data_IF_430853158820
#
_entry.id   IF_430853158820
#
_cell.length_a   1.000
_cell.length_b   1.000
_cell.length_c   1.000
_cell.angle_alpha   90.00
_cell.angle_beta   90.00
_cell.angle_gamma   90.00
#
_symmetry.space_group_name_H-M   'P 1'
#
loop_
_entity.id
_entity.type
_entity.pdbx_description
1 polymer ?
#
# COMPACT_ATOMS: atom_id res chain seq x y z
N UNK A 1 -19.50 -8.44 -3.47
CA UNK A 1 -18.98 -8.45 -2.21
C UNK A 1 -17.75 -6.81 -2.64
N UNK A 2 -17.50 -5.97 -2.38
CA UNK A 2 -16.99 -4.93 -2.91
C UNK A 2 -15.20 -5.22 -2.79
N UNK A 3 -14.24 -4.60 -3.57
CA UNK A 3 -13.02 -5.35 -4.01
C UNK A 3 -12.35 -5.10 -3.10
N UNK A 4 -11.00 -5.60 -3.54
CA UNK A 4 -9.76 -5.17 -2.59
C UNK A 4 -9.12 -4.28 -3.82
N UNK A 5 -8.49 -3.28 -2.76
CA UNK A 5 -7.59 -2.17 -3.79
C UNK A 5 -6.38 -2.00 -3.49
N UNK A 6 -5.25 -1.69 -3.99
CA UNK A 6 -3.34 -1.39 -3.38
C UNK A 6 -3.32 -0.18 -4.21
N UNK A 7 -2.98 0.85 -3.39
CA UNK A 7 -2.11 1.60 -3.87
C UNK A 7 -0.52 1.96 -4.10
N UNK A 8 -0.53 2.19 -5.12
CA UNK A 8 0.76 1.69 -6.20
C UNK A 8 1.59 3.54 -6.16
N UNK A 9 2.77 3.59 -5.01
CA UNK A 9 3.14 4.31 -4.97
C UNK A 9 4.34 4.16 -6.02
N UNK A 10 4.76 5.47 -6.87
CA UNK A 10 5.41 6.23 -7.92
C UNK A 10 6.06 6.48 -7.41
N UNK A 11 7.20 6.28 -7.67
CA UNK A 11 9.04 7.13 -8.03
C UNK A 11 9.14 7.20 -9.33
N UNK A 12 9.08 8.64 -9.84
CA UNK A 12 9.26 8.55 -11.08
C UNK A 12 8.06 8.47 -11.75
N UNK A 13 8.25 6.96 -12.68
CA UNK A 13 7.67 6.48 -13.74
C UNK A 13 7.72 4.84 -13.50
N UNK A 14 8.52 4.84 -12.19
CA UNK A 14 8.75 3.28 -11.59
C UNK A 14 7.25 2.93 -10.56
N UNK A 15 7.18 2.05 -10.18
CA UNK A 15 5.94 1.59 -9.63
C UNK A 15 6.78 0.81 -8.08
N UNK A 16 6.87 0.91 -7.11
CA UNK A 16 7.64 1.04 -6.30
C UNK A 16 7.49 -0.80 -5.34
N UNK A 17 8.60 -1.12 -5.19
CA UNK A 17 8.63 -3.08 -5.18
C UNK A 17 7.50 -3.24 -3.61
N UNK A 18 7.69 -2.19 -3.10
CA UNK A 18 6.27 -2.96 -1.98
C UNK A 18 5.10 -2.43 -2.65
N UNK A 19 4.96 -2.08 -3.31
CA UNK A 19 3.45 -2.23 -3.96
C UNK A 19 3.27 -3.07 -4.79
N UNK A 20 4.21 -3.73 -5.86
CA UNK A 20 4.34 -4.84 -6.19
C UNK A 20 4.14 -6.17 -5.69
N UNK A 21 4.87 -6.22 -4.17
CA UNK A 21 4.59 -6.86 -3.37
C UNK A 21 3.39 -7.33 -2.85
N UNK A 22 2.67 -6.06 -2.55
CA UNK A 22 0.83 -5.97 -2.62
C UNK A 22 -0.05 -6.04 -3.09
N UNK A 23 0.49 -5.97 -4.41
CA UNK A 23 -0.56 -6.68 -5.76
C UNK A 23 -0.17 -8.22 -5.40
N UNK A 24 0.72 -8.50 -5.92
CA UNK A 24 1.29 -9.88 -5.59
C UNK A 24 0.10 -10.70 -4.03
N UNK A 25 0.03 -9.91 -2.88
CA UNK A 25 -0.91 -10.25 -1.83
C UNK A 25 -2.19 -9.87 -2.39
N UNK A 26 -2.65 -8.87 -2.49
CA UNK A 26 -4.18 -8.35 -3.01
C UNK A 26 -4.89 -9.27 -3.49
N UNK A 27 -3.95 -10.36 -4.90
CA UNK A 27 -4.55 -10.62 -5.91
C UNK A 27 -4.86 -12.17 -5.19
N UNK A 28 -4.17 -12.74 -4.04
CA UNK A 28 -4.31 -13.92 -3.33
C UNK A 28 -5.89 -13.27 -2.70
N UNK A 29 -5.59 -12.38 -1.66
CA UNK A 29 -6.90 -11.82 -1.31
C UNK A 29 -8.35 -11.62 -1.71
N UNK A 30 -8.08 -11.17 -3.45
CA UNK A 30 -9.18 -10.91 -4.04
C UNK A 30 -9.81 -12.79 -4.23
N UNK A 31 -8.77 -13.32 -4.84
CA UNK A 31 -9.06 -14.55 -5.06
C UNK A 31 -9.74 -15.20 -4.16
N UNK A 32 -9.54 -15.25 -2.58
CA UNK A 32 -10.47 -15.77 -1.62
C UNK A 32 -11.32 -15.55 -1.60
N UNK A 33 -11.80 -13.90 -1.26
CA UNK A 33 -13.16 -13.21 -1.28
C UNK A 33 -13.99 -13.54 -2.52
N UNK A 34 -13.64 -14.07 -4.08
CA UNK A 34 -14.44 -14.16 -4.78
C UNK A 34 -14.14 -12.64 -5.45
N UNK A 35 -13.25 -11.53 -5.19
CA UNK A 35 -13.58 -10.33 -6.07
C UNK A 35 -12.46 -9.67 -6.82
N UNK A 36 -12.93 -8.88 -7.35
CA UNK A 36 -11.26 -8.01 -8.23
C UNK A 36 -10.20 -7.54 -7.48
N UNK A 37 -9.44 -7.56 -7.54
CA UNK A 37 -8.22 -6.81 -7.68
C UNK A 37 -8.11 -5.50 -8.21
N UNK A 38 -8.19 -4.28 -7.99
CA UNK A 38 -7.85 -3.01 -8.18
C UNK A 38 -6.82 -2.09 -7.52
N UNK A 39 -5.73 -1.79 -8.91
CA UNK A 39 -5.00 -0.71 -8.18
C UNK A 39 -5.50 0.35 -8.56
N UNK A 40 -4.18 1.66 -7.58
CA UNK A 40 -4.79 2.98 -8.11
C UNK A 40 -3.05 3.27 -8.03
N UNK A 41 -2.55 4.28 -9.05
CA UNK A 41 -1.25 5.13 -9.33
C UNK A 41 -1.98 6.72 -9.76
N UNK A 42 -0.62 7.18 -8.94
CA UNK A 42 -1.21 8.78 -8.95
C UNK A 42 0.30 9.63 -9.26
N UNK A 43 0.17 10.39 -10.02
CA UNK A 43 1.86 11.31 -10.13
C UNK A 43 1.66 11.65 -11.43
N UNK A 44 2.42 11.80 -12.17
CA UNK A 44 3.16 12.78 -13.63
C UNK A 44 4.14 12.08 -14.51
N UNK A 45 3.28 11.79 -15.67
CA UNK A 45 3.91 10.79 -16.53
C UNK A 45 3.91 9.42 -16.41
N UNK A 46 3.20 9.22 -16.53
CA UNK A 46 2.56 7.75 -16.10
C UNK A 46 2.19 6.86 -17.26
N UNK A 47 2.61 7.07 -18.58
CA UNK A 47 2.37 6.67 -19.68
C UNK A 47 2.95 5.51 -19.61
N UNK A 48 2.32 4.19 -19.72
CA UNK A 48 3.08 2.46 -19.88
C UNK A 48 3.25 2.05 -18.53
N UNK A 49 2.43 2.81 -17.61
CA UNK A 49 2.48 2.17 -16.23
C UNK A 49 1.74 0.77 -15.88
N UNK A 50 0.87 0.53 -17.14
CA UNK A 50 -0.30 -0.28 -16.71
C UNK A 50 0.91 -2.08 -17.08
N UNK A 51 2.00 -1.51 -17.46
CA UNK A 51 2.79 -2.88 -18.04
C UNK A 51 3.67 -3.32 -16.49
N UNK A 52 3.59 -2.02 -15.26
CA UNK A 52 4.49 -2.70 -14.70
C UNK A 52 3.53 -2.98 -13.44
N UNK A 53 1.85 -3.09 -13.38
CA UNK A 53 1.40 -3.03 -12.43
C UNK A 53 0.17 -4.48 -12.86
N UNK A 54 -0.49 -4.48 -14.10
CA UNK A 54 -1.65 -5.89 -14.85
C UNK A 54 -0.56 -6.86 -14.55
N UNK A 55 0.70 -7.22 -14.54
CA UNK A 55 1.14 -8.59 -14.36
C UNK A 55 0.82 -9.28 -13.32
N UNK A 56 0.57 -8.59 -12.64
CA UNK A 56 0.29 -9.04 -10.98
C UNK A 56 -1.29 -9.65 -10.65
N UNK A 57 -1.82 -9.59 -12.06
CA UNK A 57 -3.37 -9.89 -11.54
C UNK A 57 -4.39 -8.66 -11.47
N UNK A 58 -4.18 -7.42 -11.41
CA UNK A 58 -4.90 -6.76 -11.54
C UNK A 58 -5.99 -6.64 -12.50
N UNK A 59 -7.46 -6.63 -12.21
CA UNK A 59 -8.43 -6.36 -12.82
C UNK A 59 -8.67 -5.32 -13.52
N UNK A 60 -8.51 -4.09 -12.50
CA UNK A 60 -8.57 -2.55 -12.86
C UNK A 60 -7.74 -1.63 -12.85
N UNK A 61 -7.21 -1.65 -12.99
CA UNK A 61 -6.22 0.21 -12.48
C UNK A 61 -7.17 1.89 -13.07
N UNK A 62 -7.00 1.88 -11.84
CA UNK A 62 -7.25 3.59 -11.79
C UNK A 62 -5.99 4.72 -11.79
N UNK A 63 -5.63 5.42 -12.99
CA UNK A 63 -4.85 5.86 -12.90
C UNK A 63 -5.23 7.70 -13.37
N UNK A 64 -4.50 8.36 -12.18
CA UNK A 64 -4.49 9.55 -12.04
C UNK A 64 -2.97 10.33 -12.64
N UNK A 65 -3.39 10.98 -13.20
CA UNK A 65 -2.05 11.59 -14.51
C UNK A 65 -2.05 13.08 -14.60
N UNK A 66 -1.37 13.69 -13.40
CA UNK A 66 -1.15 15.36 -13.42
C UNK A 66 -0.10 15.86 -13.37
N UNK A 67 0.37 16.87 -13.85
CA UNK A 67 1.39 17.89 -12.99
C UNK A 67 0.95 18.28 -11.15
N UNK A 68 1.66 17.96 -11.18
CA UNK A 68 1.57 18.32 -9.21
C UNK A 68 1.08 17.10 -8.50
N UNK A 69 1.25 16.12 -9.21
CA UNK A 69 1.01 14.69 -8.57
C UNK A 69 2.34 13.99 -8.29
N UNK A 70 3.58 14.18 -8.72
CA UNK A 70 4.78 14.38 -8.34
C UNK A 70 5.69 15.13 -8.26
N UNK A 71 6.30 15.37 -7.49
CA UNK A 71 6.74 14.43 -6.08
C UNK A 71 5.50 14.36 -5.30
N UNK A 72 5.29 13.45 -4.64
CA UNK A 72 3.96 13.14 -3.61
C UNK A 72 3.89 14.46 -2.50
N UNK A 73 2.65 14.88 -2.29
CA UNK A 73 2.10 15.84 -1.44
C UNK A 73 1.04 15.42 -0.78
N UNK A 74 0.95 15.67 0.77
CA UNK A 74 -0.43 14.71 1.85
C UNK A 74 -1.30 15.23 0.96
N UNK A 75 -2.08 16.45 0.36
CA UNK A 75 -3.46 16.76 0.21
C UNK A 75 -4.03 16.07 -0.86
N UNK A 76 -3.42 16.34 -1.74
CA UNK A 76 -3.60 15.88 -3.63
C UNK A 76 -4.03 14.21 -3.05
N UNK A 77 -3.10 13.55 -3.17
CA UNK A 77 -3.56 12.23 -2.94
C UNK A 77 -4.17 11.72 -1.65
N UNK A 78 -5.07 12.43 -0.80
CA UNK A 78 -5.65 11.84 0.08
C UNK A 78 -7.04 12.50 -0.44
N UNK A 79 -7.21 13.51 -0.61
CA UNK A 79 -8.57 13.77 -1.95
C UNK A 79 -8.70 12.65 -3.09
N UNK A 80 -7.63 12.49 -3.98
CA UNK A 80 -7.97 11.01 -4.64
C UNK A 80 -8.71 9.99 -4.65
N UNK A 81 -7.64 9.47 -2.97
CA UNK A 81 -7.83 8.19 -2.65
C UNK A 81 -9.72 8.42 -1.91
N UNK A 82 -9.82 9.61 -0.98
CA UNK A 82 -11.09 9.52 -0.32
C UNK A 82 -12.09 9.50 -1.20
N UNK A 83 -11.88 10.42 -2.11
CA UNK A 83 -13.06 10.50 -3.15
C UNK A 83 -13.65 9.17 -3.79
N UNK A 84 -12.25 8.72 -4.15
CA UNK A 84 -12.56 7.59 -5.18
C UNK A 84 -13.30 6.40 -4.05
N UNK A 85 -12.98 6.54 -2.94
CA UNK A 85 -13.20 5.21 -2.37
C UNK A 85 -15.16 5.83 -1.53
N UNK A 86 -14.90 6.77 -1.95
CA UNK A 86 -16.29 7.14 -1.88
C UNK A 86 -17.52 6.81 -2.69
N UNK A 87 -16.86 6.39 -3.89
CA UNK A 87 -17.62 5.99 -5.27
C UNK A 87 -17.41 4.49 -5.12
N UNK A 88 -16.38 3.71 -5.23
CA UNK A 88 -16.03 2.40 -5.76
C UNK A 88 -16.41 1.49 -4.18
N UNK A 89 -15.81 1.98 -3.00
CA UNK A 89 -16.64 1.54 -1.94
C UNK A 89 -15.61 -0.14 -1.42
N UNK A 90 -14.34 0.24 -1.28
CA UNK A 90 -13.50 -1.01 -1.66
C UNK A 90 -14.00 -1.75 0.12
N UNK A 91 -13.80 -2.79 -0.22
CA UNK A 91 -13.46 -3.82 0.63
C UNK A 91 -12.46 -3.92 2.03
N UNK A 92 -11.58 -3.39 0.82
CA UNK A 92 -10.08 -3.59 1.24
C UNK A 92 -9.17 -2.75 0.98
N UNK A 93 -8.20 -1.97 1.35
CA UNK A 93 -7.24 -1.12 1.23
C UNK A 93 -6.13 -0.95 1.88
N UNK A 94 -4.96 -1.98 1.01
CA UNK A 94 -3.77 -2.35 1.12
C UNK A 94 -2.45 -0.91 0.75
N UNK A 95 -1.69 -0.41 1.27
CA UNK A 95 -0.58 0.50 1.35
C UNK A 95 0.27 -0.12 1.88
N UNK A 96 1.93 0.51 1.25
CA UNK A 96 3.40 -0.16 1.82
C UNK A 96 3.22 0.45 3.11
N UNK A 97 3.85 0.49 4.10
CA UNK A 97 4.02 0.85 5.50
C UNK A 97 6.06 2.44 5.36
N UNK A 98 6.04 2.41 3.87
CA UNK A 98 6.73 3.88 3.60
C UNK A 98 6.85 4.93 4.70
N UNK A 99 8.10 5.76 3.92
CA UNK A 99 7.40 7.49 4.31
C UNK A 99 5.82 7.31 4.07
N UNK A 100 5.50 7.47 2.69
CA UNK A 100 4.19 7.90 1.86
C UNK A 100 3.07 7.41 2.37
N UNK A 101 3.41 5.96 2.65
CA UNK A 101 2.15 5.22 3.14
C UNK A 101 1.90 5.80 4.65
N UNK A 102 2.98 6.15 5.23
CA UNK A 102 2.95 6.10 6.86
C UNK A 102 1.77 7.34 7.21
N UNK A 103 2.21 8.21 6.13
CA UNK A 103 1.61 9.83 5.85
C UNK A 103 -0.29 9.72 5.62
N UNK A 104 0.14 9.30 4.09
CA UNK A 104 -1.33 9.01 3.72
C UNK A 104 -2.43 8.15 4.29
N UNK A 105 -1.80 6.80 4.55
CA UNK A 105 -2.74 6.13 5.16
C UNK A 105 -3.70 6.61 6.42
N UNK A 106 -2.82 6.79 7.29
CA UNK A 106 -3.98 7.56 8.37
C UNK A 106 -4.93 8.61 8.16
N UNK A 107 -4.10 9.65 7.02
CA UNK A 107 -5.17 10.48 6.20
C UNK A 107 -6.65 10.46 6.05
N UNK A 108 -6.62 9.03 4.94
CA UNK A 108 -7.73 8.56 4.20
C UNK A 108 -8.33 8.16 4.98
N UNK A 109 -7.70 6.72 6.25
CA UNK A 109 -8.56 6.27 7.21
C UNK A 109 -9.58 7.57 8.02
N UNK A 110 -8.87 8.34 8.25
CA UNK A 110 -9.46 9.39 9.36
C UNK A 110 -10.29 9.78 8.61
N UNK A 111 -10.62 10.76 7.17
CA UNK A 111 -11.35 10.80 6.35
C UNK A 111 -12.25 9.92 6.08
N UNK A 112 -12.41 9.00 5.99
CA UNK A 112 -13.19 7.80 5.67
C UNK A 112 -13.78 6.89 7.07
N UNK A 113 -13.45 7.59 8.07
CA UNK A 113 -14.05 7.12 9.58
C UNK A 113 -13.42 5.47 9.08
N UNK A 114 -12.77 5.09 8.71
CA UNK A 114 -12.34 4.01 9.05
C UNK A 114 -11.33 3.20 9.68
N UNK A 115 -10.86 2.12 10.14
CA UNK A 115 -9.75 1.77 11.26
C UNK A 115 -8.36 1.52 10.07
N UNK A 116 -7.42 1.47 10.67
CA UNK A 116 -6.42 1.29 9.79
C UNK A 116 -4.91 0.84 10.83
N UNK A 117 -4.74 -0.55 9.87
CA UNK A 117 -3.72 -1.25 11.06
C UNK A 117 -2.15 -0.75 10.50
N UNK A 118 -1.42 -0.33 10.87
CA UNK A 118 0.28 0.11 10.68
C UNK A 118 1.04 -0.93 11.18
N UNK A 119 2.06 -1.04 10.15
CA UNK A 119 3.35 -1.80 9.94
C UNK A 119 2.74 -3.50 9.66
N UNK A 120 1.98 -3.80 8.94
CA UNK A 120 1.32 -5.25 9.09
C UNK A 120 2.92 -5.87 8.79
N UNK A 121 2.87 -7.60 8.88
CA UNK A 121 3.64 -8.41 8.53
C UNK A 121 3.35 -9.38 8.00
N UNK A 122 2.13 -9.85 7.99
CA UNK A 122 1.11 -10.84 7.27
C UNK A 122 -0.68 -10.70 7.24
N UNK A 123 -1.35 -10.68 6.25
CA UNK A 123 -2.37 -10.55 5.78
C UNK A 123 -3.71 -12.02 5.48
N UNK A 124 -4.15 -11.68 6.27
CA UNK A 124 -5.13 -13.40 5.66
C UNK A 124 -6.83 -12.84 6.21
N UNK A 125 -7.70 -13.75 5.16
CA UNK A 125 -8.96 -13.76 5.24
C UNK A 125 -9.22 -14.47 6.07
N UNK A 126 -10.53 -14.27 6.93
CA UNK A 126 -10.80 -15.04 8.60
C UNK A 126 -12.16 -14.11 8.91
N UNK A 127 -12.45 -15.29 9.92
CA UNK A 127 -14.30 -14.96 10.48
C UNK A 127 -14.40 -14.42 11.66
N UNK A 128 -14.55 -13.48 12.37
CA UNK A 128 -14.44 -13.50 14.07
C UNK A 128 -16.09 -13.29 14.51
N UNK A 129 -16.14 -13.90 16.13
CA UNK A 129 -17.17 -14.28 16.49
C UNK A 129 -17.05 -12.96 17.35
N UNK A 130 -18.22 -12.49 17.43
CA UNK A 130 -18.32 -11.52 18.95
C UNK A 130 -19.05 -12.28 19.71
N UNK A 131 -18.35 -12.70 20.54
CA UNK A 131 -19.33 -13.42 21.31
C UNK A 131 -20.18 -12.47 22.53
N UNK A 132 -20.00 -11.58 22.54
CA UNK A 132 -20.50 -10.55 23.50
C UNK A 132 -22.06 -10.01 22.96
N UNK A 133 -21.91 -9.51 22.17
CA UNK A 133 -23.09 -9.46 20.87
C UNK A 133 -23.63 -10.49 20.13
N UNK A 134 -22.96 -11.44 19.70
CA UNK A 134 -23.93 -13.18 19.60
C UNK A 134 -23.46 -12.70 17.74
N UNK A 135 -22.60 -11.97 17.16
CA UNK A 135 -22.23 -11.45 15.68
C UNK A 135 -21.42 -12.71 15.35
N UNK A 136 -21.29 -13.22 14.23
CA UNK A 136 -20.50 -13.37 13.34
C UNK A 136 -19.79 -13.13 12.27
N UNK A 137 -19.07 -12.01 12.08
CA UNK A 137 -18.00 -11.12 10.87
C UNK A 137 -17.34 -12.47 9.81
N UNK A 138 -17.76 -12.34 8.91
CA UNK A 138 -17.22 -13.67 7.97
C UNK A 138 -16.30 -12.68 6.84
N UNK A 139 -15.53 -13.20 6.64
CA UNK A 139 -14.46 -12.45 5.18
C UNK A 139 -13.88 -11.06 5.59
N UNK A 140 -13.27 -11.10 7.05
CA UNK A 140 -12.65 -10.23 7.36
C UNK A 140 -11.02 -10.08 7.53
N UNK A 141 -10.23 -9.11 6.84
CA UNK A 141 -8.86 -8.88 7.10
C UNK A 141 -8.30 -9.14 8.16
N UNK A 142 -7.60 -10.50 8.53
CA UNK A 142 -6.66 -10.50 9.40
C UNK A 142 -5.55 -9.64 9.51
N UNK A 143 -5.11 -8.36 10.22
CA UNK A 143 -4.27 -7.53 9.86
C UNK A 143 -2.81 -8.31 11.05
N UNK A 144 -1.79 -7.80 10.74
CA UNK A 144 -0.97 -9.33 11.46
C UNK A 144 0.15 -8.57 11.48
N UNK A 145 0.46 -8.03 12.89
CA UNK A 145 1.72 -7.60 13.09
C UNK A 145 2.59 -7.73 14.20
N UNK A 146 4.04 -7.56 14.61
CA UNK A 146 4.87 -7.83 15.93
C UNK A 146 4.13 -6.86 16.86
N UNK A 147 4.26 -6.79 18.09
CA UNK A 147 4.02 -5.68 19.35
C UNK A 147 4.90 -5.78 20.23
N UNK A 148 5.17 -5.02 20.69
CA UNK A 148 6.04 -5.40 22.26
C UNK A 148 7.57 -5.47 21.91
N UNK A 149 7.89 -4.96 21.14
CA UNK A 149 9.32 -5.19 20.63
C UNK A 149 9.69 -6.70 20.10
N UNK A 150 8.48 -7.34 19.68
CA UNK A 150 8.66 -8.72 18.43
C UNK A 150 8.26 -9.52 18.94
N UNK A 151 8.09 -9.92 20.46
CA UNK A 151 7.56 -10.81 21.20
C UNK A 151 6.39 -11.74 20.65
N UNK A 152 5.13 -10.38 20.70
CA UNK A 152 4.21 -10.14 20.83
C UNK A 152 3.65 -10.30 18.89
N UNK A 153 2.90 -11.13 18.77
CA UNK A 153 2.16 -10.73 17.41
C UNK A 153 0.46 -10.55 17.87
N UNK A 154 0.13 -9.84 17.19
CA UNK A 154 -1.10 -8.81 17.34
C UNK A 154 -2.14 -9.12 16.03
N UNK A 155 -2.76 -10.05 16.43
CA UNK A 155 -3.97 -10.09 15.09
C UNK A 155 -5.25 -9.21 14.64
N UNK A 156 -5.65 -7.87 14.78
CA UNK A 156 -6.30 -6.68 14.56
C UNK A 156 -7.29 -6.94 13.54
N UNK A 157 -8.09 -6.96 14.04
CA UNK A 157 -10.16 -6.92 13.17
C UNK A 157 -10.79 -5.53 13.01
N UNK A 158 -10.68 -5.34 11.75
CA UNK A 158 -12.02 -4.00 11.78
C UNK A 158 -13.50 -4.47 11.22
N UNK A 159 -14.43 -5.18 11.81
CA UNK A 159 -15.57 -5.76 11.89
C UNK A 159 -16.66 -4.94 10.87
N UNK A 160 -17.08 -3.55 11.30
CA UNK A 160 -18.05 -2.51 11.13
C UNK A 160 -17.60 -1.85 10.18
N UNK A 161 -16.09 -1.23 10.02
CA UNK A 161 -15.88 -0.09 9.19
C UNK A 161 -15.16 -0.70 8.07
N UNK A 162 -15.84 0.00 6.56
CA UNK A 162 -15.19 -0.22 5.34
C UNK A 162 -14.22 1.12 4.62
N UNK A 163 -12.96 1.08 3.70
CA UNK A 163 -12.50 -0.17 4.26
C UNK A 163 -11.85 -0.42 4.85
N UNK A 164 -11.24 -1.88 4.93
CA UNK A 164 -10.79 -2.48 5.85
C UNK A 164 -8.88 -1.98 5.80
N UNK A 165 -8.30 -1.53 6.33
CA UNK A 165 -7.12 -0.76 5.47
C UNK A 165 -5.87 -1.34 6.42
N UNK A 166 -5.16 -1.60 5.66
CA UNK A 166 -3.05 -2.01 6.48
C UNK A 166 -2.03 -1.52 5.45
N UNK A 167 -1.18 -0.72 6.42
CA UNK A 167 -0.26 -0.59 5.66
C UNK A 167 0.91 -1.50 5.98
N UNK A 168 1.66 -2.02 4.88
CA UNK A 168 2.93 -3.18 4.92
C UNK A 168 4.32 -3.06 5.18
N UNK A 169 4.41 -3.53 5.76
CA UNK A 169 5.81 -3.51 5.68
C UNK A 169 7.02 -3.99 4.65
N UNK A 170 8.11 -3.44 3.63
CA UNK A 170 8.75 -3.77 3.01
C UNK A 170 9.79 -4.42 2.78
N UNK A 171 9.18 -5.50 2.22
CA UNK A 171 10.51 -6.41 1.78
C UNK A 171 9.44 -8.31 2.77
N UNK A 172 8.48 -7.96 3.02
CA UNK A 172 7.89 -9.10 4.07
C UNK A 172 6.76 -9.77 3.21
N UNK A 173 6.16 -9.45 2.23
CA UNK A 173 5.55 -10.25 1.18
C UNK A 173 6.19 -10.85 -0.06
N UNK A 174 5.73 -10.97 -0.78
CA UNK A 174 6.44 -12.36 -1.94
C UNK A 174 6.11 -11.26 -2.86
N UNK A 175 6.96 -10.66 -4.10
CA UNK A 175 6.58 -10.16 -5.38
C UNK A 175 6.71 -11.41 -6.40
N UNK A 176 5.64 -11.60 -7.24
CA UNK A 176 5.16 -12.52 -7.89
C UNK A 176 4.51 -12.14 -9.11
N UNK A 177 4.79 -12.38 -10.21
CA UNK A 177 4.11 -12.16 -11.11
C UNK A 177 3.18 -13.09 -11.46
N UNK A 178 1.30 -12.80 -11.63
CA UNK A 178 0.90 -13.81 -11.86
C UNK A 178 0.73 -14.18 -12.98
N UNK A 179 0.18 -13.20 -13.89
CA UNK A 179 0.90 -13.65 -15.68
C UNK A 179 0.82 -12.34 -16.28
N UNK A 180 2.19 -12.57 -16.91
CA UNK A 180 2.47 -11.55 -17.96
C UNK A 180 2.08 -11.22 -18.88
N UNK A 181 1.21 -11.92 -19.66
CA UNK A 181 0.18 -12.07 -20.31
C UNK A 181 -1.64 -11.16 -19.82
N UNK A 182 -1.22 -11.04 -18.89
CA UNK A 182 -2.98 -10.73 -18.05
C UNK A 182 -3.42 -8.93 -18.54
N UNK A 183 -4.59 -9.19 -18.61
CA UNK A 183 -4.87 -8.21 -19.12
C UNK A 183 -6.15 -7.56 -18.61
N UNK A 184 -5.65 -6.87 -17.87
CA UNK A 184 -7.20 -5.68 -17.25
C UNK A 184 -7.26 -4.54 -17.67
N UNK A 185 -8.80 -3.95 -16.90
CA UNK A 185 -9.22 -2.40 -17.56
C UNK A 185 -8.04 -1.12 -16.77
N UNK A 186 -7.85 -0.35 -17.75
CA UNK A 186 -7.13 0.37 -17.70
C UNK A 186 -7.86 2.03 -17.59
N UNK A 187 -8.61 2.10 -16.74
CA UNK A 187 -9.40 3.97 -16.44
C UNK A 187 -8.70 4.73 -15.83
N UNK A 188 -8.62 5.66 -16.73
CA UNK A 188 -7.94 7.07 -16.60
C UNK A 188 -8.68 8.07 -16.39
N UNK A 189 -8.35 8.51 -15.24
CA UNK A 189 -9.21 9.56 -14.43
C UNK A 189 -9.01 10.91 -14.39
N UNK A 190 -9.68 11.43 -14.14
CA UNK A 190 -9.34 13.72 -14.35
C UNK A 190 -9.31 13.58 -12.90
N UNK A 191 -8.27 14.00 -12.55
CA UNK A 191 -7.92 14.59 -11.14
C UNK A 191 -8.50 15.68 -10.77
N UNK A 192 -8.67 16.80 -11.64
CA UNK A 192 -9.53 17.91 -11.53
C UNK A 192 -10.88 17.30 -10.52
N UNK A 193 -11.20 16.17 -10.90
CA UNK A 193 -12.87 15.39 -10.60
C UNK A 193 -12.46 14.95 -8.84
N UNK A 194 -11.39 15.11 -8.76
CA UNK A 194 -10.94 14.40 -7.28
C UNK A 194 -9.98 15.31 -6.36
N UNK A 195 -9.63 16.40 -6.77
CA UNK A 195 -9.19 17.72 -6.09
C UNK A 195 -9.35 18.05 -5.99
N UNK A 196 -9.42 18.94 -5.39
CA UNK A 196 -9.28 20.95 -4.96
C UNK A 196 -8.23 21.46 -5.50
N UNK A 197 -8.35 23.14 -5.82
CA UNK A 197 -7.21 23.78 -6.22
C UNK A 197 -6.76 23.97 -4.58
N UNK A 198 -7.13 23.65 -3.47
CA UNK A 198 -7.28 24.06 -2.09
C UNK A 198 -6.26 22.88 -1.40
N UNK A 199 -6.22 21.54 -1.95
CA UNK A 199 -5.28 20.52 -1.96
C UNK A 199 -3.68 20.94 -2.16
N UNK A 200 -3.41 21.93 -3.38
CA UNK A 200 -1.97 22.14 -4.00
C UNK A 200 -1.56 23.32 -3.36
N UNK A 201 -1.31 23.28 -1.62
CA UNK A 201 -1.50 24.38 -0.62
C UNK A 201 0.57 24.38 -0.62
N UNK A 202 0.53 23.54 -1.04
CA UNK A 202 2.49 22.95 -0.40
C UNK A 202 2.80 22.65 -2.38
N UNK A 203 4.39 23.21 -2.60
CA UNK A 203 5.17 23.41 -3.78
C UNK A 203 6.31 22.25 -3.36
N UNK A 204 7.10 21.62 -3.69
CA UNK A 204 7.93 20.59 -3.50
C UNK A 204 9.25 21.76 -4.95
N UNK A 205 9.84 22.65 -3.77
CA UNK A 205 10.61 23.63 -4.84
C UNK A 205 11.92 22.72 -5.34
N UNK A 206 12.31 21.96 -4.41
CA UNK A 206 13.63 20.75 -4.76
C UNK A 206 13.62 19.53 -3.99
N UNK A 207 13.82 18.52 -4.81
CA UNK A 207 14.38 17.19 -4.44
C UNK A 207 15.63 16.21 -4.41
N UNK A 208 16.63 16.39 -3.45
CA UNK A 208 17.57 16.17 -3.35
C UNK A 208 17.79 14.75 -2.67
N UNK A 209 18.48 13.75 -3.92
CA UNK A 209 18.79 12.44 -3.63
C UNK A 209 19.89 12.18 -3.58
N UNK A 210 20.28 11.47 -2.33
CA UNK A 210 21.33 10.76 -1.72
C UNK A 210 21.79 9.79 -2.48
N UNK A 211 22.71 9.44 -3.37
CA UNK A 211 23.22 8.28 -4.23
C UNK A 211 23.66 7.18 -3.10
N UNK A 212 23.40 6.81 -1.98
CA UNK A 212 23.44 5.88 -1.34
C UNK A 212 24.53 4.62 -1.64
N UNK A 213 25.63 4.58 -1.61
CA UNK A 213 26.96 3.70 -1.78
C UNK A 213 26.34 1.58 -1.67
N UNK A 214 25.57 1.99 -1.04
CA UNK A 214 24.68 0.75 -0.37
C UNK A 214 23.78 0.63 -0.13
N UNK A 215 22.58 -0.30 -0.55
CA UNK A 215 21.50 -0.07 -0.48
C UNK A 215 20.94 -1.10 0.27
N UNK A 216 21.06 -1.17 2.00
CA UNK A 216 20.93 -1.97 2.80
C UNK A 216 19.33 -2.81 2.83
N UNK A 217 18.12 -2.36 2.46
CA UNK A 217 17.15 -2.71 1.99
C UNK A 217 16.43 -3.93 1.04
N UNK A 218 17.95 -3.59 -0.08
CA UNK A 218 17.51 -4.32 -1.40
C UNK A 218 18.56 -5.71 -1.09
N UNK A 219 19.49 -5.49 0.02
CA UNK A 219 20.41 -6.74 0.45
C UNK A 219 19.98 -7.98 0.32
N UNK A 220 20.26 -9.02 -0.14
CA UNK A 220 20.51 -10.19 0.34
C UNK A 220 20.74 -11.07 1.10
N UNK A 221 21.44 -10.26 1.58
CA UNK A 221 22.05 -11.09 2.77
C UNK A 221 22.87 -9.75 3.44
N UNK A 222 22.68 -9.18 4.80
CA UNK A 222 23.13 -8.15 5.61
C UNK A 222 23.61 -8.69 7.14
N UNK A 223 25.10 -8.27 6.88
CA UNK A 223 25.81 -8.86 8.01
C UNK A 223 26.45 -7.11 9.20
N UNK A 224 25.16 -7.23 10.11
CA UNK A 224 25.51 -6.25 11.25
C UNK A 224 26.51 -6.56 12.79
N UNK A 225 27.02 -5.35 12.74
CA UNK A 225 27.58 -5.53 14.01
C UNK A 225 27.16 -4.57 14.85
N UNK A 226 26.78 -4.57 16.32
CA UNK A 226 26.48 -3.11 17.48
C UNK A 226 27.87 -2.83 17.92
N UNK A 227 27.72 -1.70 18.91
CA UNK A 227 28.66 -0.77 19.51
C UNK A 227 29.71 -1.85 20.22
N UNK A 228 29.58 -3.08 20.52
CA UNK A 228 30.33 -3.91 21.19
C UNK A 228 31.23 -4.44 20.05
N UNK A 229 31.34 -4.21 18.95
CA UNK A 229 32.32 -4.40 18.24
C UNK A 229 33.77 -3.14 17.64
N UNK A 230 33.36 -1.98 18.61
CA UNK A 230 34.49 -1.15 18.64
C UNK A 230 34.62 -0.47 17.84
N UNK A 231 35.42 -1.29 16.48
CA UNK A 231 36.08 -0.60 15.38
C UNK A 231 35.75 -1.64 14.28
N UNK A 232 35.84 -0.87 12.86
CA UNK A 232 35.71 -1.77 11.69
C UNK A 232 36.57 -2.64 11.54
N UNK A 233 37.73 -2.90 11.78
CA UNK A 233 38.39 -3.55 11.79
C UNK A 233 38.69 -4.68 12.74
N UNK A 234 37.00 -5.00 13.41
CA UNK A 234 37.14 -6.59 14.39
C UNK A 234 36.07 -6.71 13.54
N UNK A 235 35.56 -6.30 12.56
CA UNK A 235 34.76 -7.01 11.27
C UNK A 235 35.46 -7.63 10.54
N UNK A 236 37.08 -7.95 10.28
CA UNK A 236 37.81 -8.90 9.43
C UNK A 236 38.21 -10.65 10.59
N UNK A 237 36.82 -11.03 11.59
CA UNK A 237 37.10 -11.90 12.15
C UNK A 237 37.14 -13.29 11.71
#
# INVERSE_FOLDING_TARGET
MNNVFVYCEIEGTTVADVSLELLTKGRKLANQLGCQLEAIAAGTGLAGIEKQVLPYGVDKLHVFNAPGLFPYTSLPHTSILVNLFKEEKPQICLMGATVIGRDLGPRVSSALTSGLTADCTQLEIGTHEDKKNGITYENLLYQIRPAFGGNIVATIVNPECRPQMATVREGVMKKEIYDPAYKGEVVKLDPKKYVSDTDFVVEVIDRQMEKSKANVKGASIIVAGGYGMGSKENFDM
#
